data_IF_358314594975
#
_entry.id   IF_358314594975
#
_cell.length_a   1.000
_cell.length_b   1.000
_cell.length_c   1.000
_cell.angle_alpha   90.00
_cell.angle_beta   90.00
_cell.angle_gamma   90.00
#
_symmetry.space_group_name_H-M   'P 1'
#
loop_
_entity.id
_entity.type
_entity.pdbx_description
1 polymer ?
#
# COMPACT_ATOMS: atom_id res chain seq x y z
N UNK A 1 31.38 9.37 -9.42
CA UNK A 1 31.17 8.16 -10.26
C UNK A 1 30.44 7.06 -10.17
N UNK A 2 29.33 6.64 -10.32
CA UNK A 2 28.06 5.53 -10.32
C UNK A 2 29.52 4.81 -10.99
N UNK A 3 29.87 3.89 -9.48
CA UNK A 3 30.29 2.32 -9.91
C UNK A 3 28.79 1.67 -10.36
N UNK A 4 28.68 1.13 -11.33
CA UNK A 4 27.79 0.12 -12.05
C UNK A 4 28.16 -0.80 -11.40
N UNK A 5 26.44 -1.69 -10.62
CA UNK A 5 27.00 -3.06 -9.49
C UNK A 5 26.93 -4.14 -10.59
N UNK A 6 28.02 -4.66 -11.21
CA UNK A 6 28.01 -5.80 -11.53
C UNK A 6 27.95 -7.06 -11.04
N UNK A 7 26.76 -7.34 -11.07
CA UNK A 7 26.16 -8.53 -10.43
C UNK A 7 26.87 -9.92 -11.27
N UNK A 8 28.18 -10.32 -10.61
CA UNK A 8 28.34 -11.95 -11.48
C UNK A 8 27.36 -12.60 -10.95
N UNK A 9 27.70 -14.09 -11.75
CA UNK A 9 26.63 -15.46 -11.27
C UNK A 9 26.54 -16.02 -9.89
N UNK A 10 28.32 -15.67 -9.68
CA UNK A 10 28.44 -16.27 -8.61
C UNK A 10 28.21 -15.34 -7.56
N UNK A 11 27.99 -13.78 -7.33
CA UNK A 11 27.13 -12.96 -6.50
C UNK A 11 25.82 -13.73 -6.23
N UNK A 12 25.00 -13.64 -7.36
CA UNK A 12 23.62 -14.23 -7.13
C UNK A 12 23.39 -15.45 -6.61
N UNK A 13 24.34 -16.23 -6.28
CA UNK A 13 24.12 -17.65 -5.65
C UNK A 13 24.71 -17.21 -4.42
N UNK A 14 25.65 -16.50 -4.23
CA UNK A 14 25.83 -16.05 -2.42
C UNK A 14 24.65 -15.34 -1.75
N UNK A 15 23.70 -14.20 -2.77
CA UNK A 15 23.00 -13.80 -2.36
C UNK A 15 21.77 -14.39 -2.04
N UNK A 16 21.45 -15.63 -2.79
CA UNK A 16 20.56 -16.77 -2.91
C UNK A 16 20.81 -17.62 -1.46
N UNK A 17 21.87 -17.38 -1.18
CA UNK A 17 22.10 -18.25 0.69
C UNK A 17 21.75 -17.99 1.21
N UNK A 18 21.06 -16.36 1.78
CA UNK A 18 20.46 -15.72 2.66
C UNK A 18 19.42 -16.54 2.87
N UNK A 19 18.40 -16.66 1.94
CA UNK A 19 17.38 -17.36 2.39
C UNK A 19 16.98 -18.44 3.27
N UNK A 20 17.92 -19.81 2.70
CA UNK A 20 18.55 -20.88 2.71
C UNK A 20 18.27 -20.45 4.91
N UNK A 21 19.21 -19.88 5.53
CA UNK A 21 19.10 -19.11 7.33
C UNK A 21 17.59 -19.29 7.43
N UNK A 22 16.73 -18.38 6.95
CA UNK A 22 15.46 -18.65 7.42
C UNK A 22 14.62 -19.56 7.01
N UNK A 23 14.53 -20.40 6.06
CA UNK A 23 14.54 -22.01 5.98
C UNK A 23 14.46 -23.19 6.87
N UNK A 24 15.72 -23.02 7.16
CA UNK A 24 16.88 -23.72 7.80
C UNK A 24 16.33 -23.85 9.09
N UNK A 25 15.82 -22.03 9.85
CA UNK A 25 15.35 -21.91 10.78
C UNK A 25 13.93 -22.70 11.35
N UNK A 26 13.13 -22.75 10.30
CA UNK A 26 11.71 -23.37 10.47
C UNK A 26 11.51 -24.62 10.22
N UNK A 27 12.77 -25.47 9.87
CA UNK A 27 12.90 -26.56 9.76
C UNK A 27 13.69 -26.91 11.03
N UNK A 28 14.38 -26.73 11.48
CA UNK A 28 14.80 -26.53 12.68
C UNK A 28 14.35 -26.91 14.02
N UNK A 29 13.22 -26.01 13.83
CA UNK A 29 12.30 -25.47 14.66
C UNK A 29 10.92 -26.37 14.81
N UNK A 30 10.69 -27.00 13.61
CA UNK A 30 9.56 -27.71 13.63
C UNK A 30 8.64 -26.71 13.19
N UNK A 31 8.57 -25.49 13.02
CA UNK A 31 7.69 -24.80 12.70
C UNK A 31 6.86 -24.84 10.99
N UNK A 32 5.91 -25.27 11.43
CA UNK A 32 4.93 -25.90 10.45
C UNK A 32 4.47 -24.42 8.95
N UNK A 33 5.09 -23.51 8.79
CA UNK A 33 4.66 -22.57 8.21
C UNK A 33 5.52 -22.39 6.74
N UNK A 34 6.45 -23.28 6.68
CA UNK A 34 7.20 -23.24 5.36
C UNK A 34 6.49 -23.01 4.29
N UNK A 35 5.52 -24.11 4.24
CA UNK A 35 4.65 -23.37 2.65
C UNK A 35 3.74 -22.37 2.91
N UNK A 36 3.86 -21.83 3.58
CA UNK A 36 3.64 -20.24 3.70
C UNK A 36 4.52 -19.06 3.82
N UNK A 37 5.51 -19.51 4.14
CA UNK A 37 7.32 -19.24 3.57
C UNK A 37 7.31 -18.86 1.57
N UNK A 38 7.48 -19.83 1.55
CA UNK A 38 7.72 -19.77 0.01
C UNK A 38 6.30 -19.55 -0.51
N UNK A 39 4.98 -19.38 0.03
CA UNK A 39 4.07 -18.65 -1.46
C UNK A 39 4.35 -17.66 -1.08
N UNK A 40 4.63 -16.92 0.11
CA UNK A 40 5.30 -15.35 0.22
C UNK A 40 6.59 -15.20 -0.65
N UNK A 41 7.82 -16.13 -0.43
CA UNK A 41 9.15 -16.09 -1.42
C UNK A 41 8.62 -15.76 -3.18
N UNK A 42 7.64 -16.53 -3.45
CA UNK A 42 7.28 -16.85 -5.03
C UNK A 42 6.51 -15.44 -5.01
N UNK A 43 5.35 -15.09 -4.32
CA UNK A 43 4.77 -13.89 -4.40
C UNK A 43 5.35 -12.81 -4.60
N UNK A 44 6.10 -12.66 -3.81
CA UNK A 44 6.95 -11.42 -3.65
C UNK A 44 8.15 -11.43 -5.19
N UNK A 45 8.84 -12.43 -5.52
CA UNK A 45 9.61 -12.61 -6.64
C UNK A 45 8.87 -12.14 -7.58
N UNK A 46 7.30 -12.68 -8.06
CA UNK A 46 6.53 -12.25 -8.93
C UNK A 46 6.23 -10.63 -8.94
N UNK A 47 5.47 -10.40 -7.57
CA UNK A 47 5.31 -8.72 -7.31
C UNK A 47 6.24 -7.86 -7.43
N UNK A 48 7.86 -8.08 -7.59
CA UNK A 48 8.33 -7.30 -8.13
C UNK A 48 9.54 -7.22 -9.47
N UNK A 49 9.13 -8.63 -10.14
CA UNK A 49 9.37 -8.89 -11.32
C UNK A 49 8.27 -8.10 -12.61
N UNK A 50 7.33 -7.89 -11.82
CA UNK A 50 6.13 -7.30 -12.65
C UNK A 50 6.12 -5.44 -12.40
N UNK A 51 6.76 -5.55 -11.72
CA UNK A 51 7.21 -3.96 -10.77
C UNK A 51 7.61 -3.71 -11.92
N UNK A 52 9.23 -4.19 -12.22
CA UNK A 52 10.41 -3.97 -12.48
C UNK A 52 9.71 -3.88 -14.16
N UNK A 53 9.16 -5.18 -14.41
CA UNK A 53 8.70 -4.75 -15.82
C UNK A 53 7.90 -3.54 -16.15
N UNK A 54 6.86 -3.40 -15.79
CA UNK A 54 6.10 -2.15 -15.90
C UNK A 54 7.37 -0.51 -15.96
N UNK A 55 8.26 -0.74 -14.88
CA UNK A 55 8.48 0.21 -14.83
C UNK A 55 9.59 0.43 -16.20
N UNK A 56 10.41 -0.70 -16.66
CA UNK A 56 10.70 -0.76 -17.59
C UNK A 56 10.03 -0.53 -19.21
N UNK A 57 8.95 -1.17 -19.06
CA UNK A 57 8.28 -0.71 -20.35
C UNK A 57 7.86 0.68 -20.23
N UNK A 58 7.62 1.42 -18.90
CA UNK A 58 7.19 3.00 -19.21
C UNK A 58 8.22 3.84 -20.07
N UNK A 59 9.63 3.05 -19.38
CA UNK A 59 11.12 4.06 -19.27
C UNK A 59 11.13 4.27 -21.47
N UNK A 60 10.99 2.52 -21.36
CA UNK A 60 11.48 2.56 -22.78
C UNK A 60 10.26 2.67 -24.07
N UNK A 61 8.84 3.04 -23.51
CA UNK A 61 8.07 3.63 -24.29
C UNK A 61 8.22 5.34 -24.58
N UNK A 62 8.99 5.88 -23.54
CA UNK A 62 9.20 6.92 -23.13
C UNK A 62 7.81 8.12 -23.42
N UNK A 63 6.58 7.75 -23.00
CA UNK A 63 4.99 8.04 -23.54
C UNK A 63 4.46 8.25 -21.82
N UNK A 64 3.95 9.67 -21.63
CA UNK A 64 3.28 9.78 -20.52
C UNK A 64 1.93 9.02 -20.81
N UNK A 65 0.63 8.59 -21.52
CA UNK A 65 0.29 7.46 -21.47
C UNK A 65 0.47 6.53 -21.10
N UNK A 66 1.29 5.38 -21.46
CA UNK A 66 2.10 4.59 -20.92
C UNK A 66 2.62 4.79 -19.76
N UNK A 67 3.01 5.41 -19.20
CA UNK A 67 3.16 5.89 -18.08
C UNK A 67 1.99 5.72 -16.90
N UNK A 68 1.20 7.05 -17.21
CA UNK A 68 0.15 6.63 -16.56
C UNK A 68 -0.35 5.26 -16.45
N UNK A 69 -0.76 4.40 -17.31
CA UNK A 69 -1.21 2.65 -18.03
C UNK A 69 -0.37 2.05 -17.08
N UNK A 70 0.98 2.37 -16.97
CA UNK A 70 1.40 1.23 -15.57
C UNK A 70 1.34 1.65 -14.32
N UNK A 71 1.07 3.08 -14.04
CA UNK A 71 0.86 3.27 -12.84
C UNK A 71 -1.08 2.93 -12.41
N UNK A 72 -1.69 2.89 -12.93
CA UNK A 72 -2.97 2.16 -13.09
C UNK A 72 -3.22 0.78 -12.95
N UNK A 73 -2.19 0.24 -14.02
CA UNK A 73 -1.91 -1.03 -13.31
C UNK A 73 -1.72 -1.78 -12.05
N UNK A 74 -0.80 -1.34 -11.36
CA UNK A 74 -0.39 -1.05 -9.95
C UNK A 74 -0.74 -0.96 -9.33
N UNK A 75 -1.98 0.39 -8.92
CA UNK A 75 -2.85 0.79 -8.48
C UNK A 75 -4.38 -0.29 -8.11
N UNK A 76 -4.63 -0.85 -9.58
CA UNK A 76 -5.20 -1.72 -9.74
C UNK A 76 -5.16 -3.39 -9.10
N UNK A 77 -3.98 -4.11 -9.79
CA UNK A 77 -3.36 -4.92 -8.59
C UNK A 77 -3.01 -5.30 -6.89
N UNK A 78 -2.65 -3.81 -6.90
CA UNK A 78 -2.86 -3.48 -5.23
C UNK A 78 -4.34 -3.43 -4.73
N UNK A 79 -5.68 -2.87 -5.36
CA UNK A 79 -6.78 -2.96 -4.78
C UNK A 79 -7.14 -4.11 -4.91
N UNK A 80 -7.23 -4.97 -6.13
CA UNK A 80 -7.00 -6.44 -5.92
C UNK A 80 -6.82 -7.41 -4.53
N UNK A 81 -5.41 -6.54 -4.11
CA UNK A 81 -4.71 -7.37 -3.39
C UNK A 81 -5.15 -7.19 -1.94
N UNK A 82 -5.25 -5.95 -2.34
CA UNK A 82 -6.46 -4.84 -0.87
C UNK A 82 -7.78 -5.84 -0.55
N UNK A 83 -8.74 -5.85 -1.36
CA UNK A 83 -10.33 -6.53 -1.18
C UNK A 83 -9.60 -7.99 -0.93
N UNK A 84 -8.69 -9.27 -1.18
CA UNK A 84 -8.46 -10.22 -0.57
C UNK A 84 -7.85 -10.74 0.86
N UNK A 85 -6.87 -9.36 1.28
CA UNK A 85 -6.33 -9.40 2.26
C UNK A 85 -7.37 -8.90 2.94
N UNK A 86 -8.39 -7.92 2.90
CA UNK A 86 -8.99 -7.74 3.65
C UNK A 86 -10.44 -8.64 4.33
N UNK A 87 -10.55 -9.84 3.44
CA UNK A 87 -11.54 -10.73 3.02
C UNK A 87 -12.50 -10.20 3.08
N UNK A 88 -12.63 -9.35 1.78
CA UNK A 88 -14.23 -8.45 1.42
C UNK A 88 -14.47 -9.53 0.45
N UNK A 89 -15.80 -10.00 0.51
CA UNK A 89 -16.35 -11.02 -0.37
C UNK A 89 -17.14 -10.12 -1.22
N UNK A 90 -17.61 -9.34 -1.41
CA UNK A 90 -18.31 -8.71 -2.29
C UNK A 90 -17.24 -7.77 -3.82
N UNK A 91 -17.72 -8.72 -4.76
CA UNK A 91 -16.88 -7.84 -5.85
C UNK A 91 -16.89 -6.34 -6.55
N UNK A 92 -18.27 -5.65 -5.79
CA UNK A 92 -18.46 -4.32 -5.99
C UNK A 92 -17.18 -3.41 -4.92
N UNK A 93 -16.78 -3.73 -4.22
CA UNK A 93 -16.01 -3.19 -3.58
C UNK A 93 -14.20 -2.93 -3.98
N UNK A 94 -14.51 -3.38 -5.25
CA UNK A 94 -13.08 -3.11 -5.57
C UNK A 94 -13.39 -1.83 -5.72
N UNK A 95 -14.49 -1.17 -6.67
CA UNK A 95 -14.51 -0.17 -7.65
C UNK A 95 -14.36 1.05 -6.42
N UNK A 96 -14.66 1.45 -4.74
CA UNK A 96 -14.43 2.43 -3.95
C UNK A 96 -13.00 2.03 -3.59
N UNK A 97 -11.98 1.37 -3.56
CA UNK A 97 -11.11 0.43 -3.42
C UNK A 97 -9.93 1.00 -4.38
N UNK A 98 -10.17 1.28 -5.54
CA UNK A 98 -9.73 1.34 -6.80
C UNK A 98 -9.99 3.20 -6.97
N UNK A 99 -10.87 3.61 -6.65
CA UNK A 99 -10.89 5.02 -6.88
C UNK A 99 -10.09 5.54 -5.72
N UNK A 100 -10.39 5.09 -4.17
CA UNK A 100 -9.66 5.73 -3.31
C UNK A 100 -8.13 5.66 -3.64
N UNK A 101 -7.47 5.23 -4.11
CA UNK A 101 -6.13 4.59 -4.75
C UNK A 101 -5.78 6.10 -5.82
N UNK A 102 -6.71 5.56 -6.27
CA UNK A 102 -6.14 6.70 -7.82
C UNK A 102 -6.48 7.76 -7.59
N UNK A 103 -7.48 8.31 -6.67
CA UNK A 103 -7.48 9.96 -6.52
C UNK A 103 -6.71 10.07 -5.32
N UNK A 104 -6.45 9.26 -4.84
CA UNK A 104 -5.16 10.11 -3.53
C UNK A 104 -4.00 9.58 -4.14
N UNK A 105 -3.39 8.23 -4.51
CA UNK A 105 -1.86 8.26 -4.80
C UNK A 105 -1.34 9.04 -5.81
N UNK A 106 -2.14 9.19 -7.37
CA UNK A 106 -1.52 9.58 -8.02
C UNK A 106 -1.71 11.03 -7.86
N UNK A 107 -2.50 12.10 -7.63
CA UNK A 107 -2.13 13.15 -7.37
C UNK A 107 -0.88 13.64 -6.24
N UNK A 108 -0.96 12.55 -5.07
CA UNK A 108 -0.07 13.29 -4.29
C UNK A 108 1.20 12.46 -4.66
N UNK A 109 1.67 11.80 -5.50
CA UNK A 109 3.01 11.19 -5.85
C UNK A 109 3.39 12.24 -7.32
N UNK A 110 2.30 12.50 -8.13
CA UNK A 110 2.75 13.92 -8.77
C UNK A 110 3.14 14.95 -8.15
N UNK A 111 2.82 15.52 -7.10
CA UNK A 111 2.65 16.40 -6.25
C UNK A 111 4.35 16.47 -5.67
N UNK A 112 4.45 15.12 -5.46
CA UNK A 112 5.66 14.82 -4.96
C UNK A 112 7.16 15.14 -5.75
N UNK A 113 7.00 14.31 -7.01
CA UNK A 113 7.83 14.28 -7.39
C UNK A 113 7.98 15.63 -8.73
N UNK A 114 6.73 16.18 -8.97
CA UNK A 114 7.10 17.79 -9.20
C UNK A 114 7.92 18.80 -8.45
N UNK A 115 6.96 19.09 -6.99
CA UNK A 115 7.37 20.12 -6.18
C UNK A 115 8.32 20.45 -5.26
N UNK A 116 8.36 18.38 -4.83
CA UNK A 116 9.61 17.84 -4.07
C UNK A 116 10.83 17.83 -4.32
N UNK A 117 11.04 16.86 -5.11
CA UNK A 117 11.87 16.63 -6.25
C UNK A 117 12.47 17.36 -6.96
N UNK A 118 11.49 18.74 -7.43
CA UNK A 118 11.82 19.20 -8.56
C UNK A 118 12.01 18.74 -10.13
N UNK A 119 11.43 17.67 -10.36
CA UNK A 119 11.65 16.56 -11.40
C UNK A 119 10.29 16.88 -12.54
N UNK A 120 10.51 16.71 -13.56
CA UNK A 120 9.54 16.40 -14.64
C UNK A 120 8.43 15.56 -13.89
N UNK A 121 7.26 16.02 -13.77
CA UNK A 121 6.17 14.81 -12.64
C UNK A 121 5.77 13.97 -13.32
N UNK A 122 6.32 13.34 -14.80
CA UNK A 122 5.90 12.49 -15.31
C UNK A 122 6.87 11.40 -16.18
N UNK A 123 7.73 11.72 -15.34
CA UNK A 123 9.43 11.13 -15.76
C UNK A 123 8.94 9.45 -14.63
N UNK A 124 9.05 8.27 -15.87
CA UNK A 124 8.71 6.92 -15.58
C UNK A 124 9.41 6.50 -14.69
N UNK A 125 10.52 6.86 -14.09
CA UNK A 125 11.92 6.27 -13.53
C UNK A 125 11.84 6.52 -12.34
N UNK A 126 10.73 7.57 -11.67
CA UNK A 126 10.72 8.05 -10.73
C UNK A 126 9.20 8.10 -10.44
N UNK A 127 8.35 8.63 -11.11
CA UNK A 127 6.84 8.47 -10.95
C UNK A 127 6.23 6.96 -10.52
N UNK A 128 6.80 6.10 -11.34
CA UNK A 128 6.35 4.51 -10.75
C UNK A 128 6.95 4.00 -9.53
N UNK A 129 7.97 4.25 -9.43
CA UNK A 129 8.55 3.58 -7.77
C UNK A 129 8.31 4.56 -6.72
N UNK A 130 7.79 5.74 -7.02
CA UNK A 130 6.97 6.54 -5.81
C UNK A 130 5.60 5.86 -5.81
N UNK A 131 5.02 5.73 -6.86
CA UNK A 131 3.56 5.19 -6.70
C UNK A 131 3.72 3.47 -6.15
N UNK A 132 4.55 2.73 -6.33
CA UNK A 132 4.88 1.39 -6.15
C UNK A 132 5.43 1.30 -4.50
N UNK A 133 6.34 2.01 -4.23
CA UNK A 133 6.25 1.90 -2.61
C UNK A 133 5.19 2.54 -2.27
N UNK A 134 4.48 3.83 -2.10
CA UNK A 134 3.32 4.38 -1.91
C UNK A 134 2.16 3.80 -1.82
N UNK A 135 1.75 2.73 -2.80
CA UNK A 135 0.60 1.86 -2.86
C UNK A 135 0.86 0.60 -2.00
N UNK A 136 2.34 0.21 -1.71
CA UNK A 136 2.47 -0.96 -0.94
C UNK A 136 2.64 -0.56 0.36
N UNK A 137 3.01 0.90 1.39
CA UNK A 137 2.67 1.24 2.38
C UNK A 137 1.09 1.41 2.70
N UNK A 138 0.56 1.71 1.66
CA UNK A 138 -1.08 2.02 1.95
C UNK A 138 -1.78 0.72 1.87
N UNK A 139 -1.15 -0.39 1.18
CA UNK A 139 -1.88 -1.74 1.51
C UNK A 139 -1.53 -1.64 2.48
N UNK A 140 -0.09 -1.83 3.30
CA UNK A 140 0.16 -2.63 4.56
C UNK A 140 -0.87 -2.36 5.57
N UNK A 141 -0.91 -1.01 5.38
CA UNK A 141 -1.71 0.17 6.66
C UNK A 141 -3.02 -0.33 6.74
N UNK A 142 -3.48 -0.30 5.39
CA UNK A 142 -5.25 0.07 5.23
C UNK A 142 -6.09 -1.41 5.02
N UNK A 143 -5.47 -2.55 4.89
CA UNK A 143 -5.98 -3.74 4.51
C UNK A 143 -6.89 -4.37 5.94
N UNK A 144 -5.52 -3.85 7.16
CA UNK A 144 -6.50 -4.38 8.23
C UNK A 144 -7.43 -3.43 8.91
N UNK A 145 -7.68 -2.15 8.52
CA UNK A 145 -8.49 -1.01 8.86
C UNK A 145 -9.39 -1.49 8.08
N UNK A 146 -9.72 -1.46 6.76
CA UNK A 146 -10.52 -2.17 5.77
C UNK A 146 -11.58 -2.93 6.18
N UNK A 147 -10.73 -4.48 6.54
CA UNK A 147 -11.42 -5.39 7.31
C UNK A 147 -11.89 -5.19 8.47
N UNK A 148 -11.36 -4.29 9.05
CA UNK A 148 -11.95 -4.43 10.52
C UNK A 148 -13.30 -3.50 10.30
N UNK A 149 -13.41 -2.41 9.97
CA UNK A 149 -15.03 -1.56 9.07
C UNK A 149 -15.60 -2.51 8.91
N UNK A 150 -15.36 -3.34 7.69
CA UNK A 150 -16.21 -4.30 7.23
C UNK A 150 -17.07 -5.48 8.22
N UNK A 151 -16.18 -5.84 8.94
CA UNK A 151 -16.43 -6.94 10.01
C UNK A 151 -17.43 -6.25 11.07
N UNK A 152 -16.94 -5.04 11.38
CA UNK A 152 -17.44 -4.08 12.29
C UNK A 152 -19.42 -4.17 11.84
N UNK A 153 -19.37 -3.76 10.54
CA UNK A 153 -20.75 -3.65 10.48
C UNK A 153 -21.25 -4.29 10.53
N UNK A 154 -20.94 -5.65 9.85
CA UNK A 154 -21.78 -7.43 10.20
C UNK A 154 -21.96 -7.28 11.40
N UNK A 155 -21.07 -7.23 12.14
CA UNK A 155 -20.86 -7.70 13.52
C UNK A 155 -21.81 -6.52 14.69
N UNK A 156 -22.13 -5.59 13.98
CA UNK A 156 -22.47 -4.06 14.96
C UNK A 156 -24.54 -3.92 14.02
N UNK A 157 -24.59 -4.62 13.15
CA UNK A 157 -25.59 -4.48 12.81
C UNK A 157 -26.83 -3.76 13.61
N UNK A 158 -27.17 -4.92 14.77
CA UNK A 158 -28.06 -4.12 16.10
C UNK A 158 -28.05 -2.78 16.00
N UNK A 159 -26.71 -2.16 16.84
CA UNK A 159 -26.19 -1.27 17.20
C UNK A 159 -26.64 0.13 16.07
N UNK A 160 -26.20 -0.10 14.85
CA UNK A 160 -26.38 0.83 13.73
C UNK A 160 -28.00 0.92 13.57
N UNK A 161 -28.59 -0.17 13.43
CA UNK A 161 -30.79 -0.08 13.28
C UNK A 161 -30.39 0.60 14.61
N UNK A 162 -30.08 0.25 15.60
CA UNK A 162 -30.59 0.79 16.64
C UNK A 162 -30.51 2.71 17.06
N UNK A 163 -29.46 3.16 16.23
CA UNK A 163 -29.02 4.17 16.30
C UNK A 163 -29.83 4.96 15.00
N UNK A 164 -29.75 4.34 14.32
CA UNK A 164 -30.83 5.09 12.81
C UNK A 164 -32.48 5.44 13.25
N UNK A 165 -32.96 4.32 14.11
CA UNK A 165 -34.31 4.33 14.37
C UNK A 165 -34.75 5.62 15.42
N UNK A 166 -33.18 5.44 16.11
CA UNK A 166 -33.62 7.15 17.46
C UNK A 166 -33.06 8.45 16.27
N UNK A 167 -33.20 8.57 15.35
CA UNK A 167 -32.69 9.58 14.18
C UNK A 167 -31.26 10.01 13.87
N UNK A 168 -30.64 9.24 14.53
CA UNK A 168 -29.40 9.13 14.16
C UNK A 168 -29.09 9.39 12.59
N UNK A 169 -28.47 10.13 11.92
CA UNK A 169 -28.05 10.03 10.69
C UNK A 169 -26.87 8.52 10.04
N UNK A 170 -26.84 8.12 8.64
CA UNK A 170 -26.30 7.27 8.10
C UNK A 170 -24.90 7.58 8.53
N UNK A 171 -24.32 8.56 8.54
CA UNK A 171 -23.43 8.97 8.87
C UNK A 171 -22.58 9.23 10.55
N UNK A 172 -23.18 9.14 11.20
CA UNK A 172 -23.35 9.37 12.64
C UNK A 172 -22.98 7.57 12.58
N UNK A 173 -24.18 6.89 12.36
CA UNK A 173 -24.52 5.72 13.01
C UNK A 173 -23.38 4.64 12.67
N UNK A 174 -22.16 5.17 11.43
CA UNK A 174 -21.16 4.38 10.99
C UNK A 174 -19.60 5.16 11.81
N UNK A 175 -19.92 6.42 12.28
CA UNK A 175 -18.78 7.13 12.50
C UNK A 175 -17.99 6.61 13.03
N UNK A 176 -18.60 5.78 14.56
CA UNK A 176 -17.92 4.91 15.54
C UNK A 176 -16.34 3.79 14.46
N UNK A 177 -17.16 3.31 13.58
CA UNK A 177 -16.44 1.96 12.85
C UNK A 177 -15.43 2.69 12.11
N UNK A 178 -15.57 3.85 11.18
CA UNK A 178 -14.71 4.52 10.66
C UNK A 178 -13.80 5.14 11.70
N UNK A 179 -14.17 5.94 12.64
CA UNK A 179 -12.48 6.47 13.66
C UNK A 179 -11.65 5.26 14.05
N UNK A 180 -12.91 4.03 14.60
CA UNK A 180 -11.76 2.94 15.18
C UNK A 180 -11.00 1.89 13.92
N UNK A 181 -11.29 1.99 11.92
CA UNK A 181 -10.39 1.97 11.23
C UNK A 181 -9.64 2.79 10.97
N UNK A 182 -9.66 3.66 11.20
CA UNK A 182 -8.45 4.61 11.26
C UNK A 182 -7.57 5.00 12.15
N UNK A 183 -7.88 4.59 13.35
CA UNK A 183 -6.74 3.83 14.31
C UNK A 183 -5.74 3.13 14.20
N UNK A 184 -6.53 2.29 13.65
CA UNK A 184 -5.91 0.41 12.93
C UNK A 184 -4.76 1.08 12.08
N UNK A 185 -5.27 1.71 11.28
CA UNK A 185 -4.56 2.17 10.21
C UNK A 185 -3.02 2.80 10.77
N UNK A 186 -3.56 4.20 10.93
CA UNK A 186 -2.44 5.18 11.89
C UNK A 186 -1.46 4.68 12.68
N UNK A 187 -2.03 3.74 13.52
CA UNK A 187 -1.00 3.46 14.45
C UNK A 187 0.31 2.41 14.54
N UNK A 188 -0.10 1.85 13.79
CA UNK A 188 0.91 0.56 13.28
C UNK A 188 2.30 1.87 12.16
N UNK A 189 1.75 2.93 11.50
CA UNK A 189 2.39 3.25 10.88
C UNK A 189 2.82 4.76 11.81
N UNK A 190 2.24 5.21 12.54
CA UNK A 190 3.06 6.06 13.71
C UNK A 190 4.01 5.31 14.17
N UNK A 191 3.93 4.20 14.75
CA UNK A 191 4.71 3.40 15.34
C UNK A 191 5.91 2.88 14.43
N UNK A 192 6.02 2.36 13.41
CA UNK A 192 7.02 2.61 12.68
C UNK A 192 7.84 4.04 12.40
N UNK A 193 7.11 5.03 12.12
CA UNK A 193 8.09 6.33 12.17
C UNK A 193 8.97 6.52 13.84
N UNK A 194 8.37 5.77 14.74
CA UNK A 194 9.13 5.87 15.81
C UNK A 194 10.54 5.69 15.66
N UNK A 195 10.44 4.42 15.01
CA UNK A 195 11.67 3.61 14.97
C UNK A 195 12.70 3.65 13.70
N UNK A 196 12.51 4.93 13.11
CA UNK A 196 12.92 5.09 12.04
C UNK A 196 14.37 5.15 11.83
N UNK A 197 15.35 5.22 12.74
CA UNK A 197 16.54 5.30 12.77
C UNK A 197 17.17 4.03 12.61
N UNK A 198 16.09 3.02 13.19
CA UNK A 198 16.92 1.36 13.62
C UNK A 198 16.51 0.54 12.42
N UNK A 199 15.67 0.61 11.64
CA UNK A 199 14.99 -0.36 11.23
C UNK A 199 15.26 -0.01 9.93
N UNK A 200 14.05 -0.59 8.26
CA UNK A 200 14.09 -1.33 7.43
C UNK A 200 13.18 -0.08 6.71
N UNK A 201 13.16 0.71 7.95
CA UNK A 201 11.83 1.75 7.09
C UNK A 201 12.36 3.23 6.42
N UNK A 202 13.85 3.61 6.97
CA UNK A 202 14.46 4.44 5.99
C UNK A 202 15.33 4.07 4.50
N UNK A 203 14.72 2.78 4.19
CA UNK A 203 15.55 2.23 3.27
C UNK A 203 15.54 3.41 2.63
N UNK A 204 14.43 4.20 1.74
CA UNK A 204 14.72 5.14 0.95
C UNK A 204 16.00 6.06 1.13
N UNK A 205 16.31 6.49 2.50
CA UNK A 205 17.62 7.22 2.53
C UNK A 205 18.80 6.58 2.15
N UNK A 206 19.02 5.39 2.55
CA UNK A 206 20.05 4.42 2.33
C UNK A 206 20.37 4.33 1.76
N UNK A 207 19.45 3.89 0.50
CA UNK A 207 19.58 3.79 -1.46
C UNK A 207 20.05 4.90 -1.62
N UNK A 208 19.49 6.25 -1.29
CA UNK A 208 20.45 7.13 -2.25
C UNK A 208 21.41 7.85 -1.61
N UNK A 209 21.79 7.28 -0.20
CA UNK A 209 23.03 7.81 0.14
C UNK A 209 23.78 6.40 -0.57
N UNK A 210 23.91 5.28 -0.49
CA UNK A 210 24.71 4.37 -1.20
C UNK A 210 24.39 4.62 -3.13
N UNK A 211 23.93 5.05 -3.45
CA UNK A 211 23.62 5.88 -4.80
C UNK A 211 24.48 6.88 -5.17
N UNK A 212 25.19 7.91 -3.78
CA UNK A 212 25.70 8.63 -3.63
C UNK A 212 25.35 10.10 -3.90
N UNK A 213 24.27 9.72 -3.41
CA UNK A 213 23.48 11.06 -2.93
C UNK A 213 23.81 11.82 -1.85
N UNK A 214 23.72 13.23 -1.35
CA UNK A 214 24.30 13.63 -0.09
C UNK A 214 23.49 13.19 0.85
N UNK A 215 23.99 13.34 2.03
CA UNK A 215 23.18 12.69 3.32
C UNK A 215 21.85 13.35 3.77
N UNK A 216 22.16 14.47 3.91
CA UNK A 216 21.34 16.02 4.47
C UNK A 216 20.29 15.67 3.43
N UNK A 217 20.54 15.86 2.09
CA UNK A 217 19.60 15.81 1.15
C UNK A 217 18.64 14.27 1.33
N UNK A 218 19.12 13.44 0.96
CA UNK A 218 18.41 12.02 1.32
C UNK A 218 17.76 11.85 2.63
N UNK A 219 18.26 12.63 3.72
CA UNK A 219 17.59 12.65 5.12
C UNK A 219 15.96 13.14 4.58
N UNK A 220 16.31 14.58 4.21
CA UNK A 220 15.35 15.58 3.92
C UNK A 220 14.30 14.93 3.01
N UNK A 221 14.15 14.05 2.28
CA UNK A 221 13.63 13.60 1.08
C UNK A 221 12.66 12.88 1.84
N UNK A 222 13.62 11.75 2.70
CA UNK A 222 13.29 10.85 3.75
C UNK A 222 12.20 11.23 4.60
N UNK A 223 12.45 12.35 5.05
CA UNK A 223 11.22 13.13 5.97
C UNK A 223 9.87 13.26 4.94
N UNK A 224 10.26 13.87 3.84
CA UNK A 224 9.08 14.66 3.08
C UNK A 224 8.13 13.27 2.47
N UNK A 225 8.62 12.48 2.13
CA UNK A 225 8.31 11.23 1.53
C UNK A 225 7.36 10.33 2.81
N UNK A 226 8.35 10.11 3.82
CA UNK A 226 7.07 10.14 4.82
C UNK A 226 6.21 10.63 4.91
N UNK A 227 5.66 12.03 5.05
CA UNK A 227 4.59 13.07 4.90
C UNK A 227 3.77 12.81 4.33
N UNK A 228 3.90 11.87 2.98
CA UNK A 228 3.23 11.68 1.68
C UNK A 228 2.71 10.53 2.01
N UNK A 229 3.54 9.24 3.01
CA UNK A 229 2.89 8.11 3.02
C UNK A 229 1.82 8.24 3.72
N UNK A 230 1.82 8.86 5.08
CA UNK A 230 0.74 9.21 6.22
C UNK A 230 -0.64 9.66 5.13
N UNK A 231 0.20 10.61 4.28
CA UNK A 231 -1.11 11.76 3.65
C UNK A 231 -2.01 10.75 2.46
N UNK A 232 -1.34 9.70 2.55
CA UNK A 232 -1.50 8.66 1.50
C UNK A 232 -2.74 7.69 2.09
N UNK A 233 -1.99 7.18 2.84
CA UNK A 233 -2.91 5.86 4.08
C UNK A 233 -3.94 6.84 4.47
N UNK A 234 -4.13 8.37 5.21
CA UNK A 234 -4.91 8.52 5.56
C UNK A 234 -6.41 8.92 4.83
N UNK A 235 -5.60 9.45 3.47
CA UNK A 235 -6.67 10.01 2.65
C UNK A 235 -7.43 8.77 1.56
N UNK A 236 -6.37 7.80 1.43
CA UNK A 236 -6.86 6.51 0.46
C UNK A 236 -7.94 6.24 1.70
N UNK A 237 -7.78 5.98 2.55
CA UNK A 237 -8.88 5.19 3.39
C UNK A 237 -10.06 5.95 3.98
N UNK A 238 -9.80 6.97 4.13
CA UNK A 238 -11.27 8.21 4.18
C UNK A 238 -11.80 8.07 2.93
N UNK A 239 -11.32 8.24 1.82
CA UNK A 239 -12.05 8.11 0.27
C UNK A 239 -12.83 7.08 0.33
N UNK A 240 -11.96 5.87 0.60
CA UNK A 240 -12.44 4.46 0.26
C UNK A 240 -13.86 4.30 1.20
N UNK A 241 -13.62 4.56 2.60
CA UNK A 241 -14.67 4.56 3.77
C UNK A 241 -15.84 5.27 3.47
N UNK A 242 -15.88 6.57 2.38
CA UNK A 242 -17.52 7.30 2.36
C UNK A 242 -17.30 7.10 1.63
N UNK A 243 -16.57 6.36 -0.25
CA UNK A 243 -17.57 5.59 -1.16
C UNK A 243 -18.02 4.42 -0.91
N UNK A 244 -17.25 3.71 -0.27
CA UNK A 244 -17.61 2.20 0.18
C UNK A 244 -19.24 2.62 0.69
N UNK A 245 -19.58 3.74 1.15
CA UNK A 245 -21.12 3.69 2.05
C UNK A 245 -21.93 3.22 1.19
N UNK A 246 -21.65 3.89 -0.14
CA UNK A 246 -22.96 3.82 -1.31
C UNK A 246 -22.94 2.36 -1.76
N UNK A 247 -21.61 1.24 -1.10
CA UNK A 247 -22.02 -0.08 -1.83
C UNK A 247 -22.68 -0.75 -0.42
N UNK A 248 -22.19 -0.54 0.61
CA UNK A 248 -22.57 -1.33 1.88
C UNK A 248 -23.90 -1.54 2.40
N UNK A 249 -24.71 -0.55 1.57
CA UNK A 249 -26.13 -0.23 1.94
C UNK A 249 -27.16 -0.08 0.98
N UNK A 250 -28.10 -0.94 1.27
CA UNK A 250 -29.36 -1.29 0.01
C UNK A 250 -29.89 0.21 -0.44
N UNK A 251 -31.14 0.68 -1.25
CA UNK A 251 -31.62 1.32 -1.54
C UNK A 251 -32.33 1.65 -0.46
N UNK A 252 -33.08 1.04 0.61
CA UNK A 252 -33.46 1.03 1.60
C UNK A 252 -32.90 1.03 2.93
N UNK A 253 -31.55 1.39 2.96
CA UNK A 253 -30.48 1.50 3.99
C UNK A 253 -30.11 0.27 4.58
N UNK A 254 -30.62 -1.09 4.21
CA UNK A 254 -30.54 -2.51 5.03
C UNK A 254 -28.50 -2.86 4.71
N UNK A 255 -27.94 -3.10 5.26
CA UNK A 255 -26.94 -3.72 5.38
C UNK A 255 -26.90 -4.69 4.52
N UNK A 256 -26.21 -5.06 3.15
CA UNK A 256 -26.13 -5.72 2.24
C UNK A 256 -25.41 -7.08 2.44
N UNK A 257 -26.47 -7.83 3.42
CA UNK A 257 -26.07 -9.15 3.33
C UNK A 257 -25.59 -10.31 2.75
N UNK A 258 -25.71 -9.88 1.18
CA UNK A 258 -24.81 -10.50 0.06
C UNK A 258 -23.60 -10.67 0.22
N UNK A 259 -23.28 -11.57 1.09
CA UNK A 259 -21.52 -11.87 1.28
C UNK A 259 -21.24 -13.19 1.15
#
# INVERSE_FOLDING_TARGET
MIETIHLSFGNLIIGALFFIIPLYALYAFKVEIWRRTLKALATMAVALTLGALLTVLAVRADHIGVTLLCALVLLATTAWYMRIKARIRQANYIVPIMLGLTLTILPLSLIFVYLVLGMTPLAPHLLLPVVAITTGAVAESNVKAMGAYYDGLHHHAQLYYYLTANGATHREATNYLARRSMKRSLIPLLQRMGIMGMGTAPVMMWAMTMSGTDIMSALVIQLLFTGLLISAATGQLALTLVLARRYAFDAYDKINARG
#
